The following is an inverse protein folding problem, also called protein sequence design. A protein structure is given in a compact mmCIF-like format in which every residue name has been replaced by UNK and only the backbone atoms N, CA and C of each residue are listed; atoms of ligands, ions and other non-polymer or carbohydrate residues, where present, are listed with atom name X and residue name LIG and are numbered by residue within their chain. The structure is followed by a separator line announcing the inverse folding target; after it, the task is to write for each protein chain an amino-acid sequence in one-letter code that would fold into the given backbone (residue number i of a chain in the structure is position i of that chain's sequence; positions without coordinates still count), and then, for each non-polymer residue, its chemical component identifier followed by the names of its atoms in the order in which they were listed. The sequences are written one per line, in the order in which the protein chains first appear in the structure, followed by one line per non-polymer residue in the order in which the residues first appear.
data_IF_133086890692
#
_entry.id   IF_133086890692
#
_cell.length_a   1.000
_cell.length_b   1.000
_cell.length_c   1.000
_cell.angle_alpha   90.00
_cell.angle_beta   90.00
_cell.angle_gamma   90.00
#
_symmetry.space_group_name_H-M   'P 1'
#
loop_
_entity.id
_entity.type
_entity.pdbx_description
1 polymer ?
#
# COMPACT_ATOMS: atom_id res chain seq x y z
N UNK A 1 -2.48 -13.01 -7.94
CA UNK A 1 -2.37 -11.75 -7.32
C UNK A 1 -3.61 -12.31 -6.13
N UNK A 2 -2.71 -11.90 -4.81
CA UNK A 2 -3.49 -12.48 -3.75
C UNK A 2 -5.04 -11.33 -3.93
N UNK A 3 -5.88 -12.03 -3.16
CA UNK A 3 -7.50 -11.03 -3.03
C UNK A 3 -6.84 -9.31 -2.35
N UNK A 4 -6.12 -9.79 -1.27
CA UNK A 4 -5.55 -8.42 -0.43
C UNK A 4 -5.16 -7.29 -1.63
N UNK A 5 -4.19 -7.96 -2.56
CA UNK A 5 -3.66 -6.94 -3.09
C UNK A 5 -4.51 -6.75 -4.44
N UNK A 6 -5.66 -7.45 -4.74
CA UNK A 6 -6.41 -6.99 -6.00
C UNK A 6 -7.37 -5.73 -5.13
N UNK A 7 -7.78 -5.91 -3.52
CA UNK A 7 -8.45 -4.96 -2.84
C UNK A 7 -8.05 -3.52 -3.13
N UNK A 8 -6.55 -3.72 -2.53
CA UNK A 8 -5.63 -2.37 -2.46
C UNK A 8 -5.88 -1.79 -3.82
N UNK A 9 -4.96 -2.57 -5.00
CA UNK A 9 -4.92 -1.94 -6.21
C UNK A 9 -6.14 -1.04 -6.87
N UNK A 10 -7.45 -2.09 -6.38
CA UNK A 10 -8.90 -1.69 -6.91
C UNK A 10 -9.14 -0.32 -6.17
N UNK A 11 -9.24 -0.24 -5.12
CA UNK A 11 -8.85 0.81 -4.27
C UNK A 11 -8.68 2.44 -4.36
N UNK A 12 -7.02 2.04 -4.81
CA UNK A 12 -6.20 2.99 -5.14
C UNK A 12 -6.40 3.29 -6.41
N UNK A 13 -7.12 2.60 -7.31
CA UNK A 13 -7.38 3.20 -9.06
C UNK A 13 -8.73 3.68 -8.68
N UNK A 14 -9.86 3.48 -7.70
CA UNK A 14 -10.78 4.08 -8.12
C UNK A 14 -11.18 5.62 -7.10
N UNK A 15 -10.04 4.92 -6.30
CA UNK A 15 -9.45 7.11 -5.25
C UNK A 15 -8.62 8.10 -6.49
N UNK A 16 -7.84 7.29 -6.84
CA UNK A 16 -7.69 7.89 -8.12
C UNK A 16 -8.18 8.82 -8.82
N UNK A 17 -9.15 8.09 -9.77
CA UNK A 17 -9.96 8.14 -10.67
C UNK A 17 -11.02 9.08 -9.97
N UNK A 18 -11.35 9.27 -8.10
CA UNK A 18 -12.34 9.82 -7.84
C UNK A 18 -11.23 11.34 -7.78
N UNK A 19 -10.22 11.16 -7.06
CA UNK A 19 -9.37 12.31 -6.92
C UNK A 19 -9.77 13.47 -8.14
N UNK A 20 -8.80 12.76 -9.09
CA UNK A 20 -9.25 13.41 -10.65
C UNK A 20 -10.50 14.47 -11.20
N UNK A 21 -11.74 13.53 -10.82
CA UNK A 21 -13.16 14.06 -10.66
C UNK A 21 -13.34 14.69 -9.91
N UNK A 22 -12.90 14.92 -8.43
CA UNK A 22 -12.99 15.99 -7.73
C UNK A 22 -12.18 17.40 -8.00
N UNK A 23 -11.33 17.44 -8.86
CA UNK A 23 -10.44 18.13 -9.37
C UNK A 23 -9.19 18.37 -7.88
N UNK A 24 -8.93 17.21 -7.50
CA UNK A 24 -7.83 16.77 -6.60
C UNK A 24 -6.38 16.25 -7.11
N UNK A 25 -5.76 16.60 -8.14
CA UNK A 25 -5.03 16.30 -9.22
C UNK A 25 -3.67 15.19 -8.04
N UNK A 26 -3.34 15.69 -6.79
CA UNK A 26 -2.03 15.68 -6.41
C UNK A 26 -2.92 14.04 -5.40
N UNK A 27 -4.06 14.86 -4.85
CA UNK A 27 -4.46 13.09 -4.43
C UNK A 27 -4.63 11.81 -5.59
N UNK A 28 -5.12 12.45 -6.43
CA UNK A 28 -5.52 11.32 -7.41
C UNK A 28 -4.42 10.67 -8.21
N UNK A 29 -3.20 11.55 -8.91
CA UNK A 29 -1.73 10.93 -8.94
C UNK A 29 -1.11 10.08 -7.71
N UNK A 30 -1.47 10.59 -6.69
CA UNK A 30 -0.67 9.78 -5.30
C UNK A 30 -0.94 8.57 -5.39
N UNK A 31 -2.00 8.32 -5.43
CA UNK A 31 -3.02 6.97 -5.37
C UNK A 31 -3.41 5.88 -6.57
N UNK A 32 -2.62 6.60 -7.64
CA UNK A 32 -2.74 5.71 -9.19
C UNK A 32 -1.27 5.87 -9.04
N UNK A 33 -0.04 6.66 -8.84
CA UNK A 33 1.44 5.62 -8.35
C UNK A 33 1.17 4.55 -7.58
N UNK A 34 0.90 4.88 -6.12
CA UNK A 34 0.57 3.94 -5.24
C UNK A 34 -0.09 2.39 -5.94
N UNK A 35 -1.09 2.57 -6.55
CA UNK A 35 -1.60 1.82 -6.99
C UNK A 35 -0.63 0.60 -8.28
N UNK A 36 -0.25 1.41 -8.79
CA UNK A 36 0.91 0.97 -9.91
C UNK A 36 2.03 0.09 -9.58
N UNK A 37 2.49 1.13 -8.41
CA UNK A 37 4.35 0.19 -7.80
C UNK A 37 3.81 -0.95 -6.89
N UNK A 38 2.31 -0.95 -5.95
CA UNK A 38 1.69 -2.17 -5.57
C UNK A 38 1.31 -2.90 -6.38
N UNK A 39 0.71 -2.73 -7.22
CA UNK A 39 0.25 -3.76 -8.40
C UNK A 39 1.13 -4.48 -8.95
N UNK A 40 2.42 -3.81 -9.09
CA UNK A 40 3.45 -4.07 -10.40
C UNK A 40 4.40 -4.72 -9.54
N UNK A 41 4.54 -4.47 -8.12
CA UNK A 41 5.30 -5.09 -7.01
C UNK A 41 4.74 -6.11 -6.70
N UNK A 42 3.28 -6.97 -6.74
CA UNK A 42 2.64 -7.83 -6.81
C UNK A 42 2.78 -8.54 -7.79
N UNK A 43 2.26 -8.44 -9.15
CA UNK A 43 2.97 -9.12 -10.45
C UNK A 43 4.44 -9.57 -10.29
N UNK A 44 5.33 -9.32 -10.24
CA UNK A 44 6.83 -9.44 -9.67
C UNK A 44 7.24 -10.39 -8.52
N UNK A 45 6.34 -10.39 -7.48
CA UNK A 45 6.93 -11.32 -6.30
C UNK A 45 5.82 -12.28 -6.77
N UNK A 46 5.06 -12.58 -7.55
CA UNK A 46 4.57 -14.17 -7.95
C UNK A 46 5.66 -14.70 -9.23
N UNK A 47 7.02 -14.40 -9.15
CA UNK A 47 7.82 -15.27 -10.04
C UNK A 47 8.31 -16.35 -9.17
N UNK A 48 8.68 -17.39 -9.48
CA UNK A 48 9.20 -18.48 -8.58
C UNK A 48 10.70 -17.74 -8.43
N UNK A 49 11.08 -16.88 -8.98
CA UNK A 49 12.65 -16.55 -8.51
C UNK A 49 12.34 -15.14 -7.48
N UNK A 50 11.41 -14.89 -7.02
CA UNK A 50 11.27 -13.70 -5.79
C UNK A 50 11.73 -14.19 -3.97
N UNK A 51 12.45 -13.75 -3.83
CA UNK A 51 12.43 -13.81 -2.20
C UNK A 51 11.56 -13.67 -1.08
N UNK A 52 11.60 -14.23 0.04
CA UNK A 52 10.52 -13.78 1.17
C UNK A 52 10.01 -12.01 1.05
N UNK A 53 10.84 -11.37 1.23
CA UNK A 53 10.82 -10.22 1.62
C UNK A 53 10.17 -9.59 0.10
N UNK A 54 10.38 -10.06 -1.14
CA UNK A 54 9.43 -9.22 -1.86
C UNK A 54 8.09 -9.51 -1.93
N UNK A 55 7.65 -11.26 -1.63
CA UNK A 55 6.51 -12.11 -1.71
C UNK A 55 5.56 -11.47 -0.40
N UNK A 56 6.36 -11.33 0.62
CA UNK A 56 5.97 -10.63 1.87
C UNK A 56 5.82 -9.49 1.85
N UNK A 57 6.05 -8.16 1.32
CA UNK A 57 5.84 -6.69 1.04
C UNK A 57 4.99 -6.77 -0.15
N UNK A 58 4.78 -7.60 -0.94
CA UNK A 58 3.62 -7.95 -1.84
C UNK A 58 2.68 -8.56 -1.57
N UNK A 59 2.57 -8.54 -0.29
CA UNK A 59 1.58 -9.30 0.43
C UNK A 59 0.83 -10.85 -0.61
N UNK A 60 1.84 -11.66 -0.94
CA UNK A 60 1.60 -12.87 -1.87
C UNK A 60 1.65 -13.66 -1.19
N UNK A 61 1.14 -14.26 0.05
CA UNK A 61 1.37 -15.42 0.95
C UNK A 61 1.37 -16.54 0.31
N UNK A 62 2.06 -17.28 -0.63
CA UNK A 62 1.55 -18.48 -1.46
C UNK A 62 2.07 -19.68 -0.95
N UNK A 63 2.79 -19.41 0.18
CA UNK A 63 2.86 -20.53 0.84
C UNK A 63 3.07 -20.23 2.06
N UNK A 64 2.50 -21.60 3.02
CA UNK A 64 2.50 -21.62 4.49
C UNK A 64 3.41 -21.93 5.31
N UNK A 65 4.57 -22.61 4.89
CA UNK A 65 5.52 -22.90 5.85
C UNK A 65 6.50 -21.87 6.00
N UNK A 66 6.94 -20.71 5.60
CA UNK A 66 7.28 -19.43 6.82
C UNK A 66 6.75 -18.51 7.27
N UNK A 67 5.77 -19.34 8.03
CA UNK A 67 5.20 -18.86 9.45
C UNK A 67 6.29 -18.90 10.67
N UNK A 68 6.80 -17.79 10.71
CA UNK A 68 6.90 -16.62 11.73
C UNK A 68 5.54 -16.08 11.93
N UNK A 69 5.03 -15.97 13.22
CA UNK A 69 3.67 -14.92 13.71
C UNK A 69 3.59 -13.46 13.52
N UNK A 70 4.91 -13.52 14.05
CA UNK A 70 5.12 -12.05 14.02
C UNK A 70 5.39 -11.64 12.86
N UNK A 71 6.05 -12.13 11.41
CA UNK A 71 5.91 -11.37 10.06
C UNK A 71 4.27 -11.58 9.64
N UNK A 72 3.54 -12.24 9.59
CA UNK A 72 2.07 -12.12 9.66
C UNK A 72 1.27 -11.05 9.96
N UNK A 73 1.56 -11.27 11.08
CA UNK A 73 1.09 -9.56 11.86
C UNK A 73 1.21 -8.63 11.18
N UNK A 74 2.60 -8.21 11.48
CA UNK A 74 3.22 -7.37 10.83
C UNK A 74 2.43 -6.67 9.47
N UNK A 75 2.76 -7.70 8.58
CA UNK A 75 1.96 -7.79 7.15
C UNK A 75 0.77 -7.02 7.33
N UNK A 76 -0.37 -8.24 7.95
CA UNK A 76 -1.91 -7.80 8.10
C UNK A 76 -2.02 -6.17 8.57
N UNK A 77 -1.16 -5.75 9.71
CA UNK A 77 -1.15 -4.24 10.32
C UNK A 77 -0.85 -3.47 8.98
N UNK A 78 -0.01 -3.53 7.98
CA UNK A 78 0.36 -2.63 7.41
C UNK A 78 -0.71 -2.50 6.06
N UNK A 79 -1.28 -3.72 5.67
CA UNK A 79 -2.54 -3.95 4.82
C UNK A 79 -3.38 -3.02 5.33
N UNK A 80 -3.75 -2.88 6.52
CA UNK A 80 -5.17 -2.62 7.09
C UNK A 80 -4.88 -1.02 7.53
N UNK A 81 -3.72 -0.55 7.40
CA UNK A 81 -2.76 0.97 7.57
C UNK A 81 -2.99 1.53 5.96
N UNK A 82 -2.81 0.60 5.17
CA UNK A 82 -2.70 1.42 4.05
C UNK A 82 -3.99 1.72 3.43
N UNK A 83 -4.95 0.39 3.95
CA UNK A 83 -6.22 0.92 3.52
C UNK A 83 -7.20 1.51 4.21
N UNK A 84 -6.69 2.15 5.47
CA UNK A 84 -7.25 3.46 6.09
C UNK A 84 -6.94 4.50 5.64
N UNK A 85 -5.15 4.63 5.21
CA UNK A 85 -4.59 5.61 4.43
C UNK A 85 -4.95 6.22 3.05
N UNK A 86 -5.51 4.84 2.68
CA UNK A 86 -5.95 5.23 1.20
C UNK A 86 -7.62 6.08 1.20
N UNK A 87 -8.30 5.72 2.65
CA UNK A 87 -9.75 5.99 2.60
C UNK A 87 -9.43 7.68 3.24
N UNK A 88 -8.64 8.21 4.01
CA UNK A 88 -8.44 9.15 4.55
C UNK A 88 -8.09 10.13 3.16
N UNK A 89 -7.00 9.47 2.58
CA UNK A 89 -6.99 10.50 1.29
C UNK A 89 -8.35 10.45 0.49
N UNK A 90 -9.03 9.73 0.21
CA UNK A 90 -10.46 9.99 -0.34
C UNK A 90 -11.04 10.98 0.40
N UNK A 91 -10.98 10.99 1.92
CA UNK A 91 -11.50 11.85 2.77
C UNK A 91 -11.35 13.36 2.49
N UNK A 92 -10.05 13.51 2.40
CA UNK A 92 -9.24 14.26 2.32
C UNK A 92 -9.11 15.12 0.85
N UNK A 93 -9.57 14.48 -0.16
CA UNK A 93 -10.32 14.94 -1.66
C UNK A 93 -11.44 15.26 -1.48
N UNK A 94 -12.17 14.46 -0.46
CA UNK A 94 -14.16 15.45 -0.29
C UNK A 94 -14.08 16.39 0.57
N UNK A 95 -13.74 16.48 1.45
CA UNK A 95 -13.75 17.80 1.93
C UNK A 95 -12.88 19.17 1.83
N UNK A 96 -12.11 18.80 0.73
CA UNK A 96 -11.83 20.10 -0.03
C UNK A 96 -10.83 20.98 1.01
N UNK A 97 -9.86 20.08 1.62
CA UNK A 97 -9.09 20.90 2.53
C UNK A 97 -7.81 21.75 2.08
N UNK A 98 -7.25 22.50 2.56
CA UNK A 98 -6.03 23.57 2.60
C UNK A 98 -4.97 22.27 1.61
N UNK A 99 -4.44 23.11 0.54
CA UNK A 99 -2.97 22.46 -0.18
C UNK A 99 -2.41 22.12 1.06
N UNK A 100 -1.53 22.67 2.25
CA UNK A 100 -0.69 22.09 3.01
C UNK A 100 -1.14 21.15 3.82
N UNK A 101 -2.14 20.73 4.02
CA UNK A 101 -3.00 19.66 4.69
C UNK A 101 -3.31 18.29 3.70
N UNK A 102 -3.45 19.27 2.21
CA UNK A 102 -3.13 17.49 1.26
C UNK A 102 -1.92 17.14 1.27
N UNK A 103 -0.84 18.11 1.01
CA UNK A 103 0.35 17.29 1.03
C UNK A 103 0.71 16.76 2.16
N UNK A 104 0.42 17.50 3.30
CA UNK A 104 1.17 16.59 5.06
C UNK A 104 -0.02 14.91 4.93
N UNK A 105 -1.27 14.82 4.40
CA UNK A 105 -1.60 13.79 4.48
C UNK A 105 -1.23 12.62 3.05
N UNK A 106 -0.74 13.55 1.71
CA UNK A 106 0.05 12.25 1.55
C UNK A 106 1.35 11.99 1.82
N UNK A 107 1.93 12.97 2.51
CA UNK A 107 3.04 12.74 2.92
C UNK A 107 3.19 11.60 4.18
N UNK A 108 2.16 11.69 4.72
CA UNK A 108 1.53 10.70 6.40
C UNK A 108 1.99 9.15 5.45
N UNK A 109 0.66 9.29 4.20
CA UNK A 109 0.64 8.43 3.55
C UNK A 109 2.09 7.31 3.10
N UNK A 110 2.71 8.22 2.11
CA UNK A 110 3.85 7.54 1.78
C UNK A 110 4.83 7.18 2.57
N UNK A 111 5.04 7.97 4.07
CA UNK A 111 5.74 7.79 5.81
C UNK A 111 5.39 5.97 6.25
N UNK A 112 4.22 6.16 6.12
CA UNK A 112 3.66 4.99 6.71
C UNK A 112 3.66 4.01 5.97
N UNK A 113 3.66 3.96 4.47
CA UNK A 113 4.21 2.84 3.33
C UNK A 113 5.56 2.62 3.50
N UNK A 114 6.88 3.44 3.52
CA UNK A 114 7.82 3.29 3.73
C UNK A 114 7.93 2.86 4.80
N UNK A 115 7.59 3.10 6.15
CA UNK A 115 8.35 2.67 7.41
C UNK A 115 7.04 1.17 7.38
N UNK A 116 6.79 0.28 6.74
CA UNK A 116 5.90 -0.85 6.95
C UNK A 116 6.87 -1.66 5.84
N UNK A 117 7.59 -0.86 4.85
CA UNK A 117 8.18 -1.36 3.81
C UNK A 117 9.54 -2.24 4.55
N UNK A 118 10.32 -0.89 5.09
CA UNK A 118 11.38 -0.92 6.43
C UNK A 118 11.64 -2.47 7.48
N UNK A 119 9.67 -2.14 8.06
CA UNK A 119 9.91 -2.87 8.85
C UNK A 119 9.89 -4.49 8.50
N UNK A 120 9.45 -4.52 7.87
CA UNK A 120 9.59 -6.03 7.12
C UNK A 120 10.53 -6.38 6.14
N UNK A 121 11.46 -5.67 6.02
CA UNK A 121 12.54 -5.34 5.52
C UNK A 121 13.81 -6.16 7.02
N UNK A 122 13.59 -5.14 7.73
CA UNK A 122 13.93 -5.74 8.93
C UNK A 122 14.10 -7.20 9.48
N UNK A 123 12.60 -7.24 9.81
CA UNK A 123 12.46 -8.51 10.24
C UNK A 123 13.14 -9.68 9.42
N UNK A 124 12.74 -9.97 8.16
CA UNK A 124 13.17 -10.71 7.44
C UNK A 124 14.44 -11.12 7.38
N UNK A 125 15.13 -9.81 7.49
CA UNK A 125 16.69 -10.11 7.30
C UNK A 125 17.51 -10.37 8.62
N UNK A 126 16.75 -10.41 9.99
CA UNK A 126 17.13 -10.55 11.28
C UNK A 126 16.41 -11.47 12.05
N UNK A 127 15.17 -11.44 11.97
CA UNK A 127 14.16 -12.47 12.81
C UNK A 127 14.48 -14.27 12.47
#
# INVERSE_FOLDING_TARGET
MSRVNTALVALCLIGAVLGFVLGEPVVGTSLLVGGLIGGGGAIAARRGTSGDLERLNALEWADERDRTAGVKGLAVVGAVALVLGIVQLAIVAIAGVEQTARFMAVGMFLALAASWFFANWYFVRRG
#
